data_IF_803458625101
#
_entry.id   IF_803458625101
#
_cell.length_a   1.000
_cell.length_b   1.000
_cell.length_c   1.000
_cell.angle_alpha   90.00
_cell.angle_beta   90.00
_cell.angle_gamma   90.00
#
_symmetry.space_group_name_H-M   'P 1'
#
loop_
_entity.id
_entity.type
_entity.pdbx_description
1 polymer ?
#
# COMPACT_ATOMS: atom_id res chain seq x y z
N UNK A 1 -20.44 -18.86 30.66
CA UNK A 1 -19.45 -18.88 30.37
C UNK A 1 -18.79 -17.71 29.71
N UNK A 2 -17.66 -16.99 29.90
CA UNK A 2 -17.32 -15.99 29.39
C UNK A 2 -16.73 -16.40 28.20
N UNK A 3 -17.24 -16.16 26.76
CA UNK A 3 -16.47 -16.15 25.64
C UNK A 3 -14.94 -15.96 26.21
N UNK A 4 -14.13 -16.60 25.50
CA UNK A 4 -12.80 -16.64 25.52
C UNK A 4 -12.34 -15.04 24.54
N UNK A 5 -12.23 -13.89 25.05
CA UNK A 5 -12.18 -13.25 24.55
C UNK A 5 -10.82 -13.48 23.70
N UNK A 6 -10.34 -12.91 22.10
CA UNK A 6 -9.50 -13.60 21.43
C UNK A 6 -8.66 -11.93 21.74
N UNK A 7 -7.59 -12.34 21.65
CA UNK A 7 -6.34 -11.10 21.88
C UNK A 7 -5.64 -11.19 20.41
N UNK A 8 -5.46 -10.58 19.46
CA UNK A 8 -4.64 -10.30 18.36
C UNK A 8 -3.70 -8.93 18.22
N UNK A 9 -2.56 -9.44 17.65
CA UNK A 9 -1.63 -8.61 17.62
C UNK A 9 -1.28 -8.37 15.76
N UNK A 10 -1.44 -7.28 15.24
CA UNK A 10 -1.22 -6.82 13.85
C UNK A 10 0.22 -6.30 14.54
N UNK A 11 1.22 -6.90 13.21
CA UNK A 11 2.63 -6.20 13.26
C UNK A 11 3.15 -5.78 12.08
N UNK A 12 3.68 -4.34 11.83
CA UNK A 12 4.17 -4.13 10.25
C UNK A 12 5.30 -3.59 10.47
N UNK A 13 6.17 -3.86 9.80
CA UNK A 13 7.74 -3.34 9.77
C UNK A 13 7.88 -2.25 8.60
N UNK A 14 8.73 -1.08 9.58
CA UNK A 14 8.47 0.28 9.38
C UNK A 14 9.48 0.61 7.62
N UNK A 15 8.43 0.83 7.18
CA UNK A 15 8.98 1.12 5.73
C UNK A 15 10.16 0.10 5.36
N UNK A 16 9.52 -1.07 5.02
CA UNK A 16 10.63 -2.60 4.68
C UNK A 16 11.11 -2.46 3.91
N UNK A 17 11.10 -2.19 2.97
CA UNK A 17 12.46 -2.06 1.54
C UNK A 17 13.22 -1.51 1.76
N UNK A 18 12.85 0.00 2.10
CA UNK A 18 13.98 1.12 2.41
C UNK A 18 14.31 0.62 3.80
N UNK A 19 14.03 0.02 4.51
CA UNK A 19 14.90 -0.14 5.97
C UNK A 19 15.84 -1.51 5.23
N UNK A 20 15.49 -2.58 4.37
CA UNK A 20 16.55 -3.34 4.40
C UNK A 20 17.26 -2.81 3.44
N UNK A 21 17.42 -1.72 2.49
CA UNK A 21 17.93 -1.22 1.84
C UNK A 21 19.04 -0.87 2.41
N UNK A 22 18.74 0.42 3.96
CA UNK A 22 19.60 0.84 4.84
C UNK A 22 20.64 -0.28 5.50
N UNK A 23 20.09 -1.18 5.74
CA UNK A 23 20.52 -1.96 6.78
C UNK A 23 21.86 -3.07 6.00
N UNK A 24 20.95 -3.54 4.34
CA UNK A 24 22.54 -4.01 3.75
C UNK A 24 23.50 -3.04 3.26
N UNK A 25 22.96 -1.40 3.19
CA UNK A 25 24.48 -0.76 3.30
C UNK A 25 24.95 -0.15 4.52
N UNK A 26 24.84 -0.46 5.78
CA UNK A 26 25.12 -0.26 7.09
C UNK A 26 24.44 0.82 7.39
N UNK A 27 23.52 1.32 7.21
CA UNK A 27 23.16 3.05 7.37
C UNK A 27 21.91 3.06 8.24
N UNK A 28 21.81 3.91 9.07
CA UNK A 28 20.63 3.58 10.11
C UNK A 28 19.16 3.60 9.20
N UNK A 29 18.56 2.88 9.32
CA UNK A 29 16.91 3.02 8.96
C UNK A 29 16.15 3.71 9.61
N UNK A 30 16.02 4.57 10.41
CA UNK A 30 15.42 5.63 11.02
C UNK A 30 15.68 7.07 10.60
N UNK A 31 17.02 7.36 10.83
CA UNK A 31 17.72 8.29 10.15
C UNK A 31 18.05 8.59 8.60
N UNK A 32 18.55 7.97 7.93
CA UNK A 32 18.84 7.63 6.82
C UNK A 32 17.70 7.78 6.24
N UNK A 33 17.80 8.98 4.60
CA UNK A 33 16.89 9.87 3.72
C UNK A 33 17.07 8.69 2.34
N UNK A 34 16.37 7.54 2.27
CA UNK A 34 16.08 6.84 1.12
C UNK A 34 14.55 6.55 0.07
N UNK A 35 15.00 6.22 -0.68
CA UNK A 35 13.65 5.92 -1.08
C UNK A 35 13.99 4.59 -1.98
N UNK A 36 13.07 4.04 -2.73
CA UNK A 36 13.35 2.61 -3.47
C UNK A 36 12.33 2.62 -4.49
N UNK A 37 13.57 3.15 -5.38
CA UNK A 37 12.62 3.14 -7.39
C UNK A 37 13.75 2.51 -8.41
N UNK A 38 13.06 2.15 -9.21
CA UNK A 38 13.53 1.74 -10.10
C UNK A 38 13.87 3.05 -11.42
N UNK A 39 14.89 3.74 -11.70
CA UNK A 39 15.59 5.16 -12.09
C UNK A 39 15.84 4.81 -13.63
N UNK A 40 16.15 3.28 -13.68
CA UNK A 40 16.14 3.14 -15.43
C UNK A 40 14.89 3.13 -15.59
N UNK A 41 13.31 3.67 -15.68
CA UNK A 41 12.30 3.66 -16.10
C UNK A 41 11.72 5.06 -16.44
N UNK A 42 11.70 5.98 -15.40
CA UNK A 42 11.52 7.53 -15.83
C UNK A 42 11.15 7.85 -14.58
N UNK A 43 11.30 9.26 -14.41
CA UNK A 43 10.42 9.83 -12.65
C UNK A 43 9.07 9.85 -12.43
N UNK A 44 8.41 9.10 -13.65
CA UNK A 44 6.98 9.02 -13.01
C UNK A 44 7.02 7.47 -12.42
N UNK A 45 8.15 6.84 -12.54
CA UNK A 45 8.08 5.69 -11.75
C UNK A 45 7.54 5.98 -10.42
N UNK A 46 6.65 4.76 -9.58
CA UNK A 46 6.13 4.72 -8.15
C UNK A 46 7.63 4.15 -7.34
N UNK A 47 7.86 4.81 -6.25
CA UNK A 47 8.55 4.17 -5.45
C UNK A 47 8.17 3.22 -4.48
N UNK A 48 8.31 2.47 -4.29
CA UNK A 48 8.24 0.83 -3.55
C UNK A 48 8.31 1.49 -1.97
N UNK A 49 8.53 1.72 -1.24
CA UNK A 49 9.28 2.60 -0.25
C UNK A 49 9.83 3.90 -0.22
N UNK A 50 9.79 4.65 1.06
CA UNK A 50 10.31 5.85 1.34
C UNK A 50 10.59 5.31 3.01
N UNK A 51 11.78 6.09 3.13
CA UNK A 51 12.69 6.07 4.62
C UNK A 51 11.18 6.75 5.62
N UNK A 52 11.73 6.26 7.04
CA UNK A 52 10.72 7.26 8.02
C UNK A 52 11.02 8.71 8.06
N UNK A 53 12.75 8.98 7.78
CA UNK A 53 13.49 10.58 7.70
C UNK A 53 12.70 11.30 6.88
N UNK A 54 12.71 10.96 5.33
CA UNK A 54 11.77 11.53 4.43
C UNK A 54 10.35 11.74 4.31
N UNK A 55 10.32 10.40 5.13
CA UNK A 55 8.47 10.43 5.56
C UNK A 55 7.82 12.34 6.37
N UNK A 56 8.88 12.28 7.64
CA UNK A 56 8.83 12.98 8.21
C UNK A 56 9.01 14.30 7.63
N UNK A 57 9.64 14.66 6.24
CA UNK A 57 9.50 15.82 5.20
C UNK A 57 8.41 15.93 4.21
N UNK A 58 7.50 15.29 4.81
CA UNK A 58 6.09 15.15 4.01
C UNK A 58 5.86 14.34 2.82
N UNK A 59 7.24 13.68 2.51
CA UNK A 59 6.41 12.60 1.51
C UNK A 59 5.93 11.56 2.01
N UNK A 60 5.03 11.17 0.77
CA UNK A 60 4.03 9.88 1.11
C UNK A 60 4.67 8.62 0.84
N UNK A 61 4.00 7.60 1.29
CA UNK A 61 5.05 5.80 1.30
C UNK A 61 4.68 5.55 0.18
N UNK A 62 4.43 6.01 -0.88
CA UNK A 62 4.36 5.45 -2.37
C UNK A 62 4.39 6.57 -3.29
N UNK A 63 4.93 7.51 -3.29
CA UNK A 63 4.81 8.41 -4.17
C UNK A 63 4.89 8.28 -5.88
N UNK A 64 5.07 9.06 -6.36
CA UNK A 64 5.78 8.84 -7.43
C UNK A 64 7.37 9.56 -7.56
N UNK A 65 8.71 8.96 -7.96
CA UNK A 65 10.05 9.58 -8.37
C UNK A 65 9.93 11.75 -8.28
N UNK A 66 9.31 12.07 -9.25
CA UNK A 66 9.41 13.83 -9.75
C UNK A 66 8.61 13.92 -8.09
N UNK A 67 7.75 13.46 -7.61
CA UNK A 67 7.30 13.76 -6.38
C UNK A 67 8.03 13.94 -5.45
N UNK A 68 8.59 12.81 -5.02
CA UNK A 68 9.87 12.77 -3.97
C UNK A 68 11.17 14.57 -4.55
N UNK A 69 11.41 14.39 -5.60
CA UNK A 69 12.27 15.46 -6.31
C UNK A 69 11.28 16.71 -5.85
N UNK A 70 10.41 16.81 -6.12
CA UNK A 70 9.20 18.28 -5.96
C UNK A 70 9.14 18.87 -4.17
N UNK A 71 9.38 17.30 -3.50
CA UNK A 71 9.26 18.10 -2.07
C UNK A 71 10.56 18.14 -1.48
N UNK A 72 11.42 17.36 -1.84
CA UNK A 72 13.10 17.70 -1.66
C UNK A 72 13.61 19.25 -2.25
N UNK A 73 12.79 19.61 -3.19
CA UNK A 73 13.54 20.67 -3.85
C UNK A 73 12.50 22.19 -2.66
N UNK A 74 11.33 21.77 -2.61
CA UNK A 74 10.63 22.90 -1.73
C UNK A 74 11.04 22.77 -0.14
N UNK A 75 11.60 21.18 0.41
CA UNK A 75 12.36 21.40 1.95
C UNK A 75 13.89 22.33 1.74
N UNK A 76 14.12 22.11 0.45
CA UNK A 76 15.98 22.82 0.48
C UNK A 76 15.34 23.76 0.39
N UNK A 77 14.95 24.61 -0.35
CA UNK A 77 14.50 26.20 -0.74
C UNK A 77 13.93 26.47 0.94
N UNK A 78 13.27 26.00 1.69
CA UNK A 78 13.15 26.43 3.07
C UNK A 78 14.32 26.09 3.91
N UNK A 79 15.04 25.44 3.40
CA UNK A 79 15.90 25.08 4.31
C UNK A 79 17.24 25.94 4.49
N UNK A 80 17.63 26.54 3.07
CA UNK A 80 18.74 27.51 2.41
C UNK A 80 18.30 28.75 3.23
N UNK A 81 16.70 29.30 3.04
CA UNK A 81 16.32 30.35 3.31
C UNK A 81 16.15 30.76 4.96
N UNK A 82 16.72 29.29 5.66
CA UNK A 82 17.06 29.54 7.44
C UNK A 82 18.42 29.62 7.44
N UNK A 83 19.45 28.98 6.14
CA UNK A 83 20.38 28.53 6.53
C UNK A 83 21.13 30.56 6.55
N UNK A 84 20.31 31.35 5.02
CA UNK A 84 20.95 32.50 5.20
C UNK A 84 20.38 33.14 5.95
N UNK A 85 19.21 33.03 6.70
CA UNK A 85 18.85 33.83 7.99
C UNK A 85 20.17 33.19 9.46
N UNK A 86 20.48 32.15 9.53
CA UNK A 86 21.52 31.76 10.81
C UNK A 86 23.13 31.92 10.11
N UNK A 87 23.18 32.87 9.11
CA UNK A 87 24.50 33.02 8.50
C UNK A 87 25.43 31.93 8.49
N UNK A 88 24.88 30.63 7.83
CA UNK A 88 25.50 29.41 7.67
C UNK A 88 25.45 29.03 6.09
N UNK A 89 24.40 29.82 5.81
CA UNK A 89 25.16 29.58 3.97
C UNK A 89 26.01 30.40 3.29
N UNK A 90 26.45 29.43 2.19
CA UNK A 90 27.84 29.93 1.55
C UNK A 90 27.28 30.86 0.01
N UNK A 91 27.78 31.91 0.13
CA UNK A 91 27.70 33.19 -1.12
C UNK A 91 28.63 32.92 -2.19
N UNK A 92 28.24 32.46 -3.52
CA UNK A 92 29.00 31.99 -4.68
C UNK A 92 29.66 33.37 -5.02
N UNK A 93 30.54 32.88 -5.98
CA UNK A 93 30.75 34.00 -6.69
C UNK A 93 30.04 35.04 -7.49
N UNK A 94 28.85 34.13 -8.17
CA UNK A 94 27.72 34.98 -8.65
C UNK A 94 26.43 35.84 -7.72
N UNK A 95 27.42 35.57 -6.55
CA UNK A 95 26.36 36.46 -5.34
C UNK A 95 24.91 35.39 -5.11
N UNK A 96 24.67 34.26 -5.42
CA UNK A 96 24.08 33.41 -5.16
C UNK A 96 24.00 32.81 -4.05
N UNK A 97 22.93 32.41 -3.11
CA UNK A 97 23.49 31.65 -2.04
C UNK A 97 23.27 29.87 -1.97
N UNK A 98 23.88 29.08 -1.32
CA UNK A 98 24.26 27.49 -1.71
C UNK A 98 24.19 27.62 -0.32
N UNK A 99 24.74 25.97 -0.16
CA UNK A 99 24.74 25.20 0.76
C UNK A 99 25.88 24.62 1.08
N UNK A 100 26.69 24.54 1.80
CA UNK A 100 27.95 24.31 2.26
C UNK A 100 27.99 22.94 1.75
N UNK A 101 27.33 21.56 1.98
CA UNK A 101 27.54 20.45 1.17
C UNK A 101 26.16 20.05 1.78
N UNK A 102 26.10 18.57 1.38
CA UNK A 102 24.57 17.99 1.35
C UNK A 102 24.84 16.72 2.19
N UNK A 103 23.79 16.38 2.83
CA UNK A 103 23.60 14.65 4.11
C UNK A 103 22.75 14.42 3.83
N UNK A 104 22.40 12.99 3.30
CA UNK A 104 21.34 11.88 3.80
C UNK A 104 20.86 11.64 4.82
N UNK A 105 22.00 11.83 5.82
CA UNK A 105 21.51 11.58 7.34
C UNK A 105 20.51 12.92 7.90
N UNK A 106 19.38 12.73 8.39
CA UNK A 106 18.09 13.57 8.75
C UNK A 106 18.74 13.87 10.41
N UNK A 107 19.95 12.94 11.30
CA UNK A 107 20.40 13.76 12.49
C UNK A 107 21.35 14.75 12.25
N UNK A 108 22.17 14.28 11.08
CA UNK A 108 22.87 15.70 10.71
C UNK A 108 22.56 16.60 10.08
N UNK A 109 21.40 17.01 9.60
CA UNK A 109 20.33 17.68 9.09
C UNK A 109 19.62 18.21 10.30
N UNK A 110 19.81 18.13 11.34
CA UNK A 110 19.20 18.68 11.99
C UNK A 110 19.92 19.68 12.94
N UNK A 111 20.78 19.24 12.84
CA UNK A 111 22.44 19.60 13.72
C UNK A 111 23.17 21.04 12.71
N UNK A 112 23.07 20.53 11.66
CA UNK A 112 23.81 21.72 10.54
C UNK A 112 22.89 22.27 9.73
N UNK A 113 22.57 23.26 9.58
CA UNK A 113 21.80 24.20 8.50
C UNK A 113 22.63 24.32 7.33
N UNK A 114 23.59 24.30 7.00
CA UNK A 114 24.33 24.45 6.78
C UNK A 114 24.50 23.46 5.52
N UNK A 115 23.77 21.82 5.45
CA UNK A 115 23.91 21.31 4.54
C UNK A 115 22.63 20.93 3.64
N UNK A 116 22.71 21.04 2.89
CA UNK A 116 21.37 20.39 2.33
C UNK A 116 20.79 19.28 2.05
N UNK A 117 19.76 19.06 2.43
CA UNK A 117 18.71 17.86 2.06
C UNK A 117 19.23 16.79 0.84
N UNK A 118 20.17 15.74 0.95
CA UNK A 118 20.43 14.64 0.03
C UNK A 118 19.84 13.55 0.48
N UNK A 119 19.46 12.37 -0.59
CA UNK A 119 18.72 11.51 -0.12
C UNK A 119 19.29 9.88 -1.10
N UNK A 120 19.55 9.06 -1.23
CA UNK A 120 19.53 7.58 -1.85
C UNK A 120 18.80 7.30 -2.66
N UNK A 121 18.87 7.17 -3.74
CA UNK A 121 17.54 6.00 -4.63
C UNK A 121 18.37 4.87 -5.13
N UNK A 122 17.84 3.79 -4.18
CA UNK A 122 18.20 2.66 -4.00
C UNK A 122 17.18 1.74 -5.20
N UNK A 123 17.90 0.97 -5.86
CA UNK A 123 17.18 0.01 -7.22
C UNK A 123 16.31 -1.49 -6.06
N UNK A 124 15.28 -1.76 -6.91
CA UNK A 124 14.06 -2.60 -5.76
C UNK A 124 14.83 -3.91 -6.26
N UNK A 125 15.50 -5.32 -5.28
CA UNK A 125 15.47 -6.32 -5.04
C UNK A 125 15.01 -7.13 -4.28
N UNK A 126 13.57 -7.63 -4.86
CA UNK A 126 12.47 -8.34 -4.51
C UNK A 126 13.12 -9.22 -4.14
N UNK A 127 13.97 -10.41 -3.93
CA UNK A 127 14.13 -11.49 -3.68
C UNK A 127 15.39 -11.51 -2.21
N UNK A 128 16.13 -10.03 -2.38
CA UNK A 128 16.10 -9.58 -0.84
C UNK A 128 15.49 -9.40 0.04
N UNK A 129 13.91 -8.53 0.01
CA UNK A 129 13.64 -8.44 0.69
C UNK A 129 12.46 -9.66 1.09
N UNK A 130 12.35 -10.30 0.27
CA UNK A 130 11.69 -11.73 0.23
C UNK A 130 12.41 -12.85 1.15
N UNK A 131 13.76 -12.54 1.05
CA UNK A 131 14.59 -13.25 2.04
C UNK A 131 14.39 -12.97 3.66
N UNK A 132 14.12 -11.16 3.78
CA UNK A 132 14.81 -10.82 5.31
C UNK A 132 12.97 -11.14 5.29
N UNK A 133 11.96 -10.83 4.58
CA UNK A 133 10.72 -11.39 5.17
C UNK A 133 10.46 -12.57 5.64
N UNK A 134 11.09 -13.49 4.67
CA UNK A 134 10.91 -14.89 5.53
C UNK A 134 12.03 -15.20 6.61
N UNK A 135 13.19 -14.39 6.85
CA UNK A 135 13.79 -14.31 8.11
C UNK A 135 13.01 -13.80 9.58
N UNK A 136 12.22 -13.00 9.05
CA UNK A 136 11.33 -12.28 10.30
C UNK A 136 10.81 -13.30 10.50
N UNK A 137 9.85 -13.77 9.57
CA UNK A 137 8.43 -14.96 10.12
C UNK A 137 9.04 -16.18 10.86
N UNK A 138 10.61 -16.77 10.61
CA UNK A 138 10.96 -17.17 11.60
C UNK A 138 11.43 -17.11 12.82
N UNK A 139 11.40 -15.77 13.36
CA UNK A 139 10.94 -15.34 14.85
C UNK A 139 9.96 -15.11 14.81
N UNK A 140 9.01 -15.29 14.44
CA UNK A 140 7.56 -15.24 14.82
C UNK A 140 7.12 -16.45 15.01
N UNK A 141 7.84 -17.62 14.10
CA UNK A 141 7.79 -19.17 14.75
C UNK A 141 8.04 -19.47 15.88
N UNK A 142 8.96 -18.89 16.20
CA UNK A 142 9.79 -18.93 17.84
C UNK A 142 8.91 -19.34 19.02
N UNK A 143 8.04 -18.00 18.59
CA UNK A 143 7.21 -17.63 19.89
C UNK A 143 5.37 -18.22 19.94
N UNK A 144 5.31 -18.35 18.35
CA UNK A 144 3.75 -18.81 18.39
C UNK A 144 3.73 -19.98 16.84
N UNK A 145 2.53 -20.71 17.15
CA UNK A 145 2.40 -21.66 15.88
C UNK A 145 2.05 -21.02 14.55
N UNK A 146 2.70 -21.93 13.28
CA UNK A 146 2.13 -21.48 12.33
C UNK A 146 0.63 -21.03 11.68
N UNK A 147 0.04 -21.90 12.83
CA UNK A 147 -2.00 -21.82 12.69
C UNK A 147 -2.50 -20.32 13.20
N UNK A 148 -1.88 -20.27 13.95
CA UNK A 148 -1.93 -18.51 14.45
C UNK A 148 -1.48 -17.06 13.93
N UNK A 149 -0.53 -17.72 13.13
CA UNK A 149 -0.15 -16.16 12.35
C UNK A 149 -0.63 -16.25 11.05
N UNK A 150 -1.52 -14.84 10.28
CA UNK A 150 -2.18 -14.81 9.07
C UNK A 150 -0.68 -14.16 8.60
N UNK A 151 -0.06 -14.24 7.57
CA UNK A 151 0.55 -13.43 6.90
C UNK A 151 -0.51 -12.60 5.71
N UNK A 152 -0.75 -11.41 6.25
CA UNK A 152 -1.56 -10.54 5.47
C UNK A 152 -0.13 -9.95 4.36
N UNK A 153 0.65 -9.59 4.25
CA UNK A 153 1.60 -8.79 3.09
C UNK A 153 3.31 -9.13 3.66
N UNK A 154 4.24 -8.89 2.58
CA UNK A 154 5.64 -9.31 2.76
C UNK A 154 6.10 -8.47 3.92
N UNK A 155 5.53 -7.63 4.08
CA UNK A 155 5.90 -6.82 5.81
C UNK A 155 5.00 -6.69 6.35
N UNK A 156 3.68 -7.46 6.84
CA UNK A 156 2.56 -7.27 7.53
C UNK A 156 2.36 -8.68 8.27
N UNK A 157 2.03 -8.90 9.46
CA UNK A 157 1.26 -10.28 9.85
C UNK A 157 0.05 -9.56 11.04
N UNK A 158 -0.67 -10.32 10.93
CA UNK A 158 -1.69 -10.85 12.00
C UNK A 158 -1.57 -11.91 13.07
N UNK A 159 -1.21 -12.18 14.67
CA UNK A 159 -0.81 -13.35 15.59
C UNK A 159 -2.29 -13.13 16.06
N UNK A 160 -2.54 -14.65 16.33
CA UNK A 160 -3.67 -14.79 17.33
C UNK A 160 -2.56 -15.15 19.16
N UNK A 161 -2.77 -14.21 19.69
CA UNK A 161 -1.73 -14.51 21.37
C UNK A 161 -2.77 -15.04 22.32
N UNK A 162 -3.73 -14.90 22.09
CA UNK A 162 -4.65 -16.06 23.11
C UNK A 162 -3.82 -17.01 24.17
N UNK A 163 -3.88 -17.98 23.08
CA UNK A 163 -3.31 -19.20 24.03
C UNK A 163 -1.97 -18.61 24.63
N UNK A 164 -1.16 -18.05 24.08
CA UNK A 164 0.35 -17.96 24.79
C UNK A 164 0.65 -16.81 25.49
N UNK A 165 -0.28 -15.85 25.94
CA UNK A 165 0.09 -15.53 27.03
C UNK A 165 0.28 -15.76 28.39
N UNK A 166 -0.90 -17.03 28.67
CA UNK A 166 -0.27 -17.79 30.18
C UNK A 166 0.46 -19.08 30.09
N UNK A 167 1.01 -18.84 28.85
CA UNK A 167 2.45 -20.10 28.88
C UNK A 167 3.42 -19.32 29.13
N UNK A 168 3.36 -18.06 28.16
CA UNK A 168 4.95 -17.51 28.64
C UNK A 168 4.78 -16.18 30.28
N UNK A 169 3.68 -16.32 30.25
CA UNK A 169 3.01 -15.55 31.83
C UNK A 169 3.38 -14.02 31.13
N UNK A 170 3.05 -13.45 30.34
CA UNK A 170 3.44 -11.95 29.93
C UNK A 170 2.21 -11.73 29.18
N UNK A 171 2.23 -10.15 29.83
CA UNK A 171 0.83 -9.19 28.85
C UNK A 171 1.12 -9.13 27.13
N UNK A 172 0.17 -9.35 25.86
CA UNK A 172 0.30 -9.30 25.25
C UNK A 172 1.66 -8.09 24.40
N UNK A 173 1.27 -6.76 25.42
CA UNK A 173 2.10 -5.71 25.40
C UNK A 173 3.73 -6.25 25.01
N UNK A 174 3.73 -7.02 26.36
CA UNK A 174 5.40 -7.71 26.60
C UNK A 174 5.66 -8.55 25.88
N UNK A 175 4.82 -9.70 25.32
CA UNK A 175 5.61 -10.41 24.17
C UNK A 175 5.59 -9.86 22.99
N UNK A 176 5.01 -9.13 22.43
CA UNK A 176 4.90 -8.33 21.21
C UNK A 176 6.32 -7.48 20.87
N UNK A 177 6.67 -6.69 22.53
CA UNK A 177 7.83 -5.92 22.58
C UNK A 177 8.87 -6.67 22.30
N UNK A 178 8.83 -8.30 23.50
CA UNK A 178 10.20 -8.81 22.85
C UNK A 178 9.90 -9.89 21.75
N UNK A 179 8.95 -9.85 20.87
CA UNK A 179 9.07 -10.45 19.58
C UNK A 179 10.06 -8.99 18.48
N UNK A 180 8.96 -7.69 18.49
CA UNK A 180 9.83 -7.24 17.69
C UNK A 180 11.55 -6.55 18.22
N UNK A 181 12.08 -6.83 18.92
CA UNK A 181 12.87 -6.45 19.74
C UNK A 181 13.90 -7.49 19.31
N UNK A 182 13.43 -8.71 19.24
CA UNK A 182 14.04 -9.66 18.37
C UNK A 182 14.53 -9.49 17.15
N UNK A 183 13.24 -8.85 16.54
CA UNK A 183 13.38 -8.61 14.94
C UNK A 183 14.61 -7.53 14.43
N UNK A 184 14.23 -6.68 15.32
CA UNK A 184 15.37 -5.27 15.57
C UNK A 184 16.78 -5.84 15.41
N UNK A 185 17.35 -7.03 16.57
CA UNK A 185 18.48 -7.11 17.15
C UNK A 185 19.01 -8.04 15.92
N UNK A 186 18.16 -8.81 15.36
CA UNK A 186 18.74 -10.14 14.33
C UNK A 186 18.61 -9.50 13.37
N UNK A 187 17.89 -8.21 12.63
CA UNK A 187 17.71 -7.39 11.17
C UNK A 187 17.78 -6.57 11.13
N UNK A 188 18.26 -5.52 11.86
CA UNK A 188 18.17 -4.05 11.93
C UNK A 188 17.24 -3.56 11.83
N UNK A 189 15.91 -3.97 11.58
CA UNK A 189 14.69 -3.45 11.15
C UNK A 189 13.82 -3.47 12.39
N UNK A 190 13.17 -2.47 12.62
CA UNK A 190 12.13 -2.23 13.88
C UNK A 190 10.52 -2.13 13.04
N UNK A 191 9.08 -2.65 14.03
CA UNK A 191 8.26 -2.65 13.41
C UNK A 191 7.21 -2.01 14.62
N UNK A 192 6.05 -1.58 13.89
CA UNK A 192 4.84 -1.17 14.74
C UNK A 192 3.89 -1.84 14.98
N UNK A 193 3.20 -2.42 16.33
CA UNK A 193 2.17 -3.07 16.68
C UNK A 193 1.14 -2.40 17.02
N UNK A 194 -0.19 -3.22 16.39
CA UNK A 194 -1.53 -3.05 17.49
C UNK A 194 -1.82 -4.19 17.92
N UNK A 195 -2.38 -4.26 19.47
CA UNK A 195 -3.70 -5.11 19.83
C UNK A 195 -4.80 -4.43 20.21
N UNK A 196 -5.41 -5.62 19.89
CA UNK A 196 -6.56 -5.69 19.82
C UNK A 196 -7.62 -6.97 20.01
N UNK A 197 -9.12 -6.90 20.85
CA UNK A 197 -9.49 -8.15 21.17
C UNK A 197 -9.88 -8.88 19.87
N UNK A 198 -9.88 -8.02 18.46
CA UNK A 198 -10.48 -8.36 17.10
C UNK A 198 -9.26 -8.01 16.45
N UNK A 199 -9.49 -9.12 14.82
CA UNK A 199 -8.41 -8.21 13.89
C UNK A 199 -8.41 -6.63 13.20
N UNK A 200 -9.90 -6.45 13.13
CA UNK A 200 -10.28 -4.87 13.00
C UNK A 200 -9.33 -4.15 13.88
N UNK A 201 -9.49 -4.40 15.20
CA UNK A 201 -9.06 -3.42 15.89
C UNK A 201 -8.05 -3.49 16.18
N UNK A 202 -6.78 -4.92 16.14
CA UNK A 202 -5.59 -5.10 16.33
C UNK A 202 -5.22 -3.92 15.10
N UNK A 203 -5.39 -3.88 14.24
CA UNK A 203 -5.15 -3.41 12.68
C UNK A 203 -5.53 -1.61 13.00
N UNK A 204 -6.84 -1.58 13.50
CA UNK A 204 -6.89 0.17 13.91
C UNK A 204 -5.67 0.71 14.67
N UNK A 205 -5.60 -0.14 15.93
CA UNK A 205 -4.62 0.38 16.90
C UNK A 205 -2.92 0.64 16.32
N UNK A 206 -2.74 -0.09 15.24
CA UNK A 206 -1.55 -0.05 14.70
C UNK A 206 -1.22 0.98 13.46
N UNK A 207 -2.35 1.03 12.30
CA UNK A 207 -2.26 2.17 11.27
C UNK A 207 -2.42 3.37 11.37
N UNK A 208 -3.53 3.17 13.36
CA UNK A 208 -3.93 4.64 13.79
C UNK A 208 -3.50 5.04 14.92
N UNK A 209 -3.51 4.72 15.76
CA UNK A 209 -3.30 5.13 17.00
C UNK A 209 -2.10 4.99 17.52
N UNK A 210 -0.99 4.13 17.53
CA UNK A 210 0.31 3.38 17.32
C UNK A 210 1.49 4.39 16.54
N UNK A 211 0.89 5.13 15.29
CA UNK A 211 1.22 6.14 14.44
C UNK A 211 1.77 7.64 15.70
N UNK A 212 0.96 7.41 16.32
CA UNK A 212 0.95 8.58 17.21
C UNK A 212 1.50 8.86 19.13
N UNK A 213 1.81 7.28 19.13
CA UNK A 213 2.18 6.51 20.52
C UNK A 213 3.96 7.42 19.96
N UNK A 214 4.62 7.53 21.19
CA UNK A 214 5.71 7.76 21.28
C UNK A 214 6.20 6.77 21.15
N UNK A 215 7.54 6.44 20.26
CA UNK A 215 8.42 5.45 19.91
C UNK A 215 9.67 5.47 21.58
N UNK A 216 9.26 4.10 22.00
CA UNK A 216 10.65 3.56 23.09
C UNK A 216 11.96 4.10 22.29
N UNK A 217 12.86 3.41 23.46
CA UNK A 217 14.43 3.86 23.13
C UNK A 217 14.91 3.03 21.83
N UNK A 218 14.03 1.86 21.50
CA UNK A 218 14.24 1.03 20.01
C UNK A 218 13.83 1.20 19.24
N UNK A 219 13.07 2.46 18.94
CA UNK A 219 11.97 2.86 18.09
C UNK A 219 10.56 2.11 18.13
N UNK A 220 10.30 1.56 18.99
CA UNK A 220 9.16 0.65 18.56
C UNK A 220 7.58 0.96 18.98
N UNK A 221 7.09 1.19 18.49
CA UNK A 221 5.36 1.48 18.92
C UNK A 221 4.25 0.59 19.06
N UNK A 222 3.84 0.63 19.97
CA UNK A 222 2.75 -0.72 20.00
C UNK A 222 1.34 0.45 20.83
N UNK A 223 0.20 0.43 20.31
CA UNK A 223 -1.22 0.75 20.77
C UNK A 223 -2.05 -0.67 20.45
N UNK A 224 -2.87 -0.04 21.80
CA UNK A 224 -4.07 -1.27 22.32
C UNK A 224 -5.14 -0.80 22.30
N UNK A 225 -6.59 -1.39 21.94
CA UNK A 225 -7.77 -1.44 21.52
C UNK A 225 -8.51 -2.00 21.78
N UNK A 226 -9.57 -2.37 22.79
CA UNK A 226 -10.74 -2.64 22.76
C UNK A 226 -11.59 -2.19 22.33
N UNK A 227 -12.87 -2.57 21.98
CA UNK A 227 -14.47 -2.03 21.54
C UNK A 227 -14.95 -0.44 22.31
N UNK A 228 -14.55 -0.31 23.43
CA UNK A 228 -14.99 0.52 23.93
C UNK A 228 -13.70 1.79 23.59
N UNK A 229 -13.19 0.85 24.37
CA UNK A 229 -11.86 2.38 23.98
C UNK A 229 -11.66 2.83 22.61
N UNK A 230 -11.96 1.61 21.20
CA UNK A 230 -12.14 2.23 20.05
C UNK A 230 -13.14 3.30 19.95
N UNK A 231 -14.40 3.32 20.37
CA UNK A 231 -14.99 4.44 20.25
C UNK A 231 -15.56 5.26 20.89
N UNK A 232 -14.42 5.19 22.05
CA UNK A 232 -13.82 6.52 22.46
C UNK A 232 -13.08 7.47 22.13
N UNK A 233 -12.26 7.11 21.16
CA UNK A 233 -10.57 7.62 20.96
C UNK A 233 -10.83 7.62 19.34
N UNK A 234 -11.26 6.74 18.34
CA UNK A 234 -11.68 6.53 17.17
C UNK A 234 -12.74 6.76 16.06
N UNK A 235 -14.34 7.11 17.05
CA UNK A 235 -15.38 7.20 16.12
C UNK A 235 -14.98 8.64 15.68
N UNK A 236 -14.93 9.23 16.37
CA UNK A 236 -14.31 10.74 15.66
C UNK A 236 -13.53 11.40 14.69
N UNK A 237 -12.48 9.78 14.14
CA UNK A 237 -11.04 10.78 13.35
C UNK A 237 -11.44 10.64 11.91
N UNK A 238 -10.68 11.38 11.81
CA UNK A 238 -10.90 11.39 9.97
C UNK A 238 -9.20 11.29 9.82
N UNK A 239 -9.24 11.29 8.53
CA UNK A 239 -10.05 11.07 7.44
C UNK A 239 -10.58 9.42 7.62
N UNK A 240 -11.61 9.11 6.95
CA UNK A 240 -12.22 7.55 7.49
C UNK A 240 -11.25 6.79 6.00
N UNK A 241 -10.66 7.31 5.11
CA UNK A 241 -9.64 6.10 4.38
C UNK A 241 -8.17 5.45 5.73
N UNK A 242 -8.89 6.07 6.75
CA UNK A 242 -6.94 5.80 7.36
C UNK A 242 -7.66 4.43 8.33
N UNK A 243 -9.14 4.22 8.18
CA UNK A 243 -9.73 2.48 8.31
C UNK A 243 -9.47 1.85 7.96
N UNK A 244 -9.24 0.28 8.05
CA UNK A 244 -8.96 -0.70 7.12
C UNK A 244 -10.50 -0.96 6.24
N UNK A 245 -10.62 -1.03 5.48
CA UNK A 245 -11.57 -1.51 4.27
C UNK A 245 -12.19 -0.01 3.68
N UNK A 246 -11.36 0.61 4.40
CA UNK A 246 -12.41 2.34 3.66
C UNK A 246 -11.38 3.40 2.70
N UNK A 247 -11.88 2.92 1.36
CA UNK A 247 -10.92 3.52 0.41
C UNK A 247 -11.92 4.44 0.15
N UNK A 248 -10.59 5.94 -0.98
CA UNK A 248 -11.15 6.69 -1.48
C UNK A 248 -12.58 6.61 -1.69
N UNK A 249 -13.36 5.63 -2.60
CA UNK A 249 -14.78 5.28 -3.34
C UNK A 249 -15.76 5.47 -2.08
N UNK A 250 -15.52 4.85 -0.90
CA UNK A 250 -16.70 4.84 -0.22
C UNK A 250 -16.55 5.84 1.00
N UNK A 251 -15.43 6.53 0.91
CA UNK A 251 -15.36 7.99 1.67
C UNK A 251 -16.38 8.61 0.72
N UNK A 252 -15.56 8.93 -0.22
CA UNK A 252 -16.81 9.64 -1.42
C UNK A 252 -18.44 10.03 -0.78
N UNK A 253 -18.72 8.12 -1.16
CA UNK A 253 -19.99 7.79 -1.28
C UNK A 253 -20.33 8.02 0.07
N UNK A 254 -20.11 7.89 1.44
CA UNK A 254 -20.18 8.71 2.96
C UNK A 254 -20.33 9.73 2.94
N UNK A 255 -18.96 10.70 2.48
CA UNK A 255 -19.45 12.03 2.36
C UNK A 255 -20.72 12.88 1.81
N UNK A 256 -21.09 12.47 0.39
CA UNK A 256 -22.04 12.46 0.22
C UNK A 256 -23.57 12.55 1.06
N UNK A 257 -23.68 11.19 1.54
CA UNK A 257 -24.83 11.74 2.73
C UNK A 257 -24.41 12.17 4.38
N UNK A 258 -23.29 12.84 3.74
CA UNK A 258 -23.15 13.32 5.93
C UNK A 258 -22.60 12.37 6.35
N UNK A 259 -21.71 12.07 6.55
CA UNK A 259 -21.54 10.46 6.80
C UNK A 259 -19.82 10.69 6.97
N UNK A 260 -19.04 11.03 8.35
CA UNK A 260 -17.62 11.66 8.01
C UNK A 260 -17.12 10.70 8.91
N UNK A 261 -17.44 10.36 9.63
CA UNK A 261 -16.91 9.67 10.94
C UNK A 261 -17.37 7.99 10.88
N UNK A 262 -16.61 7.42 11.60
CA UNK A 262 -17.32 5.73 12.19
C UNK A 262 -18.03 5.90 12.82
N UNK A 263 -17.89 6.96 13.78
CA UNK A 263 -19.43 7.25 15.13
C UNK A 263 -20.77 7.74 13.78
N UNK A 264 -20.32 8.64 13.30
CA UNK A 264 -21.81 8.74 11.74
C UNK A 264 -22.14 7.31 11.34
N UNK A 265 -21.00 6.48 11.04
CA UNK A 265 -22.13 5.39 10.62
C UNK A 265 -22.50 4.53 11.15
N UNK A 266 -21.90 3.99 12.57
CA UNK A 266 -22.55 3.46 13.69
C UNK A 266 -23.92 4.10 14.19
N UNK A 267 -23.86 5.41 14.38
CA UNK A 267 -25.42 5.96 14.78
C UNK A 267 -26.65 6.29 13.55
N UNK A 268 -26.10 5.78 12.06
CA UNK A 268 -26.76 5.73 11.15
C UNK A 268 -27.39 4.12 11.26
N UNK A 269 -26.48 3.16 11.39
CA UNK A 269 -27.51 2.11 11.39
C UNK A 269 -28.12 1.96 12.83
N UNK A 270 -28.75 2.75 13.59
CA UNK A 270 -28.88 3.00 14.81
C UNK A 270 -30.36 3.47 14.79
N UNK A 271 -30.83 3.80 13.25
CA UNK A 271 -31.84 4.82 13.07
C UNK A 271 -33.07 3.86 12.40
N UNK A 272 -34.24 4.41 13.14
CA UNK A 272 -35.59 3.51 13.01
C UNK A 272 -35.51 3.31 11.43
N UNK A 273 -36.71 2.42 11.12
CA UNK A 273 -37.03 1.88 9.71
C UNK A 273 -37.77 3.46 8.78
N UNK A 274 -38.23 4.43 9.78
CA UNK A 274 -38.71 5.78 8.97
C UNK A 274 -37.72 6.61 9.00
N UNK A 275 -36.78 6.51 9.61
CA UNK A 275 -35.82 7.30 10.10
C UNK A 275 -35.17 7.73 8.27
N UNK A 276 -34.23 8.41 8.21
CA UNK A 276 -33.48 9.26 6.76
C UNK A 276 -32.19 8.36 6.89
N UNK A 277 -31.38 8.57 8.18
CA UNK A 277 -30.46 7.84 8.44
C UNK A 277 -30.74 6.24 9.04
N UNK A 278 -30.78 5.05 8.57
CA UNK A 278 -31.17 4.04 8.95
C UNK A 278 -29.91 2.66 8.32
N UNK A 279 -29.78 1.72 8.78
CA UNK A 279 -29.42 0.71 8.40
C UNK A 279 -29.70 0.43 6.42
N UNK A 280 -30.74 0.43 5.84
CA UNK A 280 -31.20 0.21 4.67
C UNK A 280 -30.68 1.09 3.67
N UNK A 281 -30.23 2.35 4.30
CA UNK A 281 -29.52 3.56 3.40
C UNK A 281 -28.09 2.85 3.35
N UNK A 282 -27.24 2.57 4.23
CA UNK A 282 -26.12 1.50 3.96
C UNK A 282 -26.07 0.76 3.10
N UNK A 283 -27.14 -0.23 2.99
CA UNK A 283 -27.02 -1.38 2.60
C UNK A 283 -27.47 -0.95 0.49
N UNK A 284 -28.18 0.19 0.75
CA UNK A 284 -28.54 0.45 -0.40
C UNK A 284 -27.56 0.73 -1.13
N UNK A 285 -26.60 2.05 -0.42
CA UNK A 285 -25.53 2.59 -0.66
C UNK A 285 -24.45 1.42 -0.75
N UNK A 286 -24.06 0.51 -0.08
CA UNK A 286 -22.48 -0.41 -0.69
C UNK A 286 -22.69 -1.74 -0.48
N UNK A 287 -24.46 -2.39 -0.48
CA UNK A 287 -25.00 -3.54 -1.36
C UNK A 287 -24.64 -4.66 0.34
N UNK A 288 -23.94 -5.66 0.05
CA UNK A 288 -23.63 -6.97 1.35
C UNK A 288 -22.10 -5.98 2.02
N UNK A 289 -21.65 -4.94 1.52
CA UNK A 289 -20.31 -4.47 2.10
C UNK A 289 -20.93 -3.53 3.41
N UNK A 290 -22.43 -3.06 3.29
CA UNK A 290 -22.44 -2.50 4.39
C UNK A 290 -22.81 -3.05 5.70
N UNK A 291 -23.13 -4.37 5.59
CA UNK A 291 -22.24 -5.24 7.22
C UNK A 291 -21.06 -4.83 7.87
N UNK A 292 -19.95 -5.53 6.97
CA UNK A 292 -18.97 -5.44 7.04
C UNK A 292 -18.39 -3.98 7.59
N UNK A 293 -19.17 -2.88 6.81
CA UNK A 293 -18.68 -0.97 6.87
C UNK A 293 -19.30 -0.96 8.50
N UNK A 294 -20.60 -1.34 9.17
CA UNK A 294 -21.62 -1.35 10.23
C UNK A 294 -20.89 -1.58 11.39
N UNK A 295 -20.06 -3.36 11.32
CA UNK A 295 -19.12 -3.86 12.27
C UNK A 295 -18.50 -3.20 12.30
N UNK A 296 -17.44 -2.84 11.75
CA UNK A 296 -16.37 -2.09 11.46
C UNK A 296 -16.81 -0.69 12.23
N UNK A 297 -17.70 -0.02 12.02
CA UNK A 297 -17.88 1.05 12.74
C UNK A 297 -18.28 0.86 14.34
N UNK A 298 -18.34 -0.09 14.70
CA UNK A 298 -19.44 -0.62 16.01
C UNK A 298 -17.95 -1.35 16.77
N UNK A 299 -16.72 -1.53 16.04
CA UNK A 299 -15.55 -1.72 16.51
C UNK A 299 -15.57 -3.45 16.16
N UNK A 300 -16.47 -4.22 15.66
CA UNK A 300 -16.70 -5.80 15.45
C UNK A 300 -15.87 -6.19 14.47
N UNK A 301 -15.45 -7.37 14.39
CA UNK A 301 -14.75 -8.28 13.49
C UNK A 301 -14.97 -9.80 14.08
N UNK A 302 -16.03 -10.49 13.75
CA UNK A 302 -16.17 -12.14 14.08
C UNK A 302 -14.93 -12.56 13.20
N UNK A 303 -14.58 -12.19 12.14
CA UNK A 303 -13.60 -13.41 11.72
C UNK A 303 -11.67 -13.59 12.71
N UNK A 304 -11.91 -15.16 11.95
CA UNK A 304 -11.19 -15.45 13.14
C UNK A 304 -9.62 -15.88 11.71
N UNK A 305 -8.37 -16.08 12.10
CA UNK A 305 -7.52 -16.06 12.07
C UNK A 305 -7.46 -17.47 11.09
N UNK A 306 -8.43 -18.77 11.78
CA UNK A 306 -8.63 -20.21 11.54
C UNK A 306 -9.84 -19.50 9.65
N UNK A 307 -10.70 -18.59 10.16
CA UNK A 307 -11.58 -18.63 9.42
C UNK A 307 -10.71 -18.23 8.08
N UNK A 308 -10.08 -17.54 7.89
CA UNK A 308 -8.96 -16.74 6.90
C UNK A 308 -8.59 -18.19 6.71
N UNK A 309 -7.98 -18.89 6.63
CA UNK A 309 -6.90 -20.31 6.70
C UNK A 309 -8.18 -21.37 6.33
N UNK A 310 -8.82 -21.36 6.71
CA UNK A 310 -10.54 -22.18 5.97
C UNK A 310 -10.70 -21.87 4.82
N UNK A 311 -11.22 -20.49 4.58
CA UNK A 311 -11.67 -19.49 3.67
C UNK A 311 -11.08 -20.07 2.02
N UNK A 312 -11.94 -20.66 0.85
CA UNK A 312 -11.95 -20.96 -0.17
C UNK A 312 -12.61 -20.28 -1.23
N UNK A 313 -12.28 -19.61 -2.01
CA UNK A 313 -12.62 -18.65 -2.93
C UNK A 313 -13.58 -19.72 -3.33
N UNK A 314 -15.01 -19.13 -4.45
CA UNK A 314 -15.53 -19.90 -4.49
C UNK A 314 -14.63 -19.48 -6.32
N UNK A 315 -14.47 -18.52 -6.93
CA UNK A 315 -13.52 -18.39 -8.01
C UNK A 315 -12.25 -17.75 -7.68
N UNK A 316 -11.32 -18.38 -8.96
CA UNK A 316 -9.86 -17.31 -8.36
C UNK A 316 -9.73 -16.54 -9.69
N UNK A 317 -9.21 -15.13 -9.93
CA UNK A 317 -8.09 -15.09 -11.05
C UNK A 317 -6.42 -14.93 -10.61
N UNK A 318 -5.71 -15.37 -12.09
CA UNK A 318 -4.37 -14.11 -11.82
C UNK A 318 -4.25 -13.55 -13.09
N UNK A 319 -3.65 -12.71 -12.74
CA UNK A 319 -3.45 -11.31 -13.12
C UNK A 319 -2.02 -11.00 -13.23
N UNK A 320 -1.65 -10.22 -13.95
CA UNK A 320 -0.51 -9.76 -14.67
C UNK A 320 -0.46 -8.27 -14.93
N UNK A 321 0.23 -7.44 -14.36
CA UNK A 321 0.40 -6.11 -15.10
C UNK A 321 1.68 -5.62 -15.06
N UNK A 322 2.27 -4.78 -16.38
CA UNK A 322 3.11 -4.25 -16.79
C UNK A 322 3.00 -2.49 -17.13
N UNK A 323 3.87 -1.92 -16.40
CA UNK A 323 4.07 -0.52 -17.17
C UNK A 323 5.38 -0.63 -18.04
N UNK A 324 5.17 0.23 -19.04
CA UNK A 324 5.64 0.62 -20.25
C UNK A 324 7.04 1.19 -19.77
N UNK A 325 8.13 1.39 -20.39
CA UNK A 325 8.94 2.65 -20.21
C UNK A 325 9.04 3.70 -20.74
N UNK A 326 8.44 3.34 -21.93
CA UNK A 326 7.71 4.44 -22.83
C UNK A 326 6.70 4.22 -23.15
N UNK A 327 6.19 5.38 -24.48
CA UNK A 327 4.52 5.20 -24.77
C UNK A 327 5.20 4.27 -26.27
N UNK A 328 4.43 3.31 -26.38
CA UNK A 328 5.05 2.24 -27.42
C UNK A 328 3.51 2.38 -28.21
N UNK A 329 3.98 2.28 -30.03
CA UNK A 329 3.16 2.05 -31.09
C UNK A 329 2.04 0.75 -30.75
N UNK A 330 1.31 0.60 -31.67
CA UNK A 330 0.75 -0.75 -31.49
C UNK A 330 1.08 -1.93 -31.22
N UNK A 331 1.65 -2.59 -32.55
CA UNK A 331 2.38 -3.69 -32.52
C UNK A 331 3.27 -3.68 -31.36
N UNK A 332 4.09 -2.99 -30.92
CA UNK A 332 5.06 -3.18 -30.23
C UNK A 332 4.49 -3.46 -28.45
N UNK A 333 3.18 -2.60 -28.53
CA UNK A 333 2.26 -3.11 -27.15
C UNK A 333 1.85 -4.37 -27.57
N UNK A 334 1.13 -4.37 -28.32
CA UNK A 334 0.40 -6.01 -28.66
C UNK A 334 1.27 -7.60 -28.41
N UNK A 335 2.78 -7.22 -28.66
CA UNK A 335 3.86 -8.18 -28.44
C UNK A 335 4.27 -8.31 -27.02
N UNK A 336 3.89 -6.74 -26.04
CA UNK A 336 4.13 -7.01 -24.79
C UNK A 336 3.12 -8.08 -24.03
N UNK A 337 2.05 -8.02 -24.76
CA UNK A 337 0.97 -8.28 -24.17
C UNK A 337 1.02 -9.87 -24.57
N UNK A 338 1.34 -9.85 -25.46
CA UNK A 338 1.31 -11.62 -26.12
C UNK A 338 1.97 -12.36 -25.27
N UNK A 339 3.36 -11.92 -24.74
CA UNK A 339 4.74 -12.27 -24.09
C UNK A 339 4.22 -12.13 -22.28
N UNK A 340 3.36 -11.31 -21.91
CA UNK A 340 2.65 -11.60 -20.62
C UNK A 340 1.23 -12.49 -20.73
N UNK A 341 1.09 -12.41 -22.06
CA UNK A 341 -0.34 -13.77 -21.67
C UNK A 341 0.63 -15.13 -21.80
N UNK A 342 1.93 -15.37 -22.37
CA UNK A 342 2.35 -16.51 -22.58
C UNK A 342 2.57 -16.79 -20.58
N UNK A 343 3.36 -15.97 -19.91
CA UNK A 343 3.81 -16.09 -19.06
C UNK A 343 2.51 -16.63 -17.76
N UNK A 344 1.80 -15.82 -18.40
CA UNK A 344 0.07 -16.21 -17.12
C UNK A 344 -0.33 -17.47 -17.59
N UNK A 345 -0.32 -18.02 -18.78
CA UNK A 345 -0.87 -19.09 -19.51
C UNK A 345 0.54 -20.08 -18.78
N UNK A 346 1.87 -20.08 -18.27
CA UNK A 346 2.84 -20.67 -17.42
C UNK A 346 2.25 -20.82 -16.44
N UNK A 347 2.15 -19.79 -15.71
CA UNK A 347 1.72 -19.97 -14.34
C UNK A 347 0.18 -20.85 -13.93
N UNK A 348 -0.59 -20.57 -15.11
CA UNK A 348 -1.68 -21.26 -15.13
C UNK A 348 -1.50 -22.62 -14.81
N UNK A 349 -0.83 -23.50 -16.16
CA UNK A 349 -0.38 -24.87 -15.89
C UNK A 349 0.41 -25.59 -14.81
N UNK A 350 1.78 -24.66 -14.36
CA UNK A 350 2.06 -24.79 -13.41
C UNK A 350 1.48 -25.15 -11.41
N UNK A 351 -0.03 -24.43 -12.00
CA UNK A 351 -0.82 -24.51 -10.46
C UNK A 351 -1.69 -25.41 -10.98
N UNK A 352 -2.06 -25.90 -12.05
CA UNK A 352 -2.66 -27.20 -12.48
C UNK A 352 -4.03 -26.42 -12.70
N UNK A 353 -4.30 -25.27 -12.69
CA UNK A 353 -5.34 -24.30 -12.93
C UNK A 353 -6.06 -24.14 -14.41
N UNK A 354 -7.26 -24.00 -14.66
CA UNK A 354 -8.03 -23.56 -15.46
C UNK A 354 -8.76 -22.30 -15.90
N UNK A 355 -8.82 -21.87 -17.12
CA UNK A 355 -9.55 -20.38 -17.23
C UNK A 355 -10.81 -20.91 -18.29
N UNK A 356 -12.06 -20.06 -18.25
CA UNK A 356 -12.84 -19.61 -19.54
C UNK A 356 -13.32 -18.54 -19.59
N UNK A 357 -12.69 -17.16 -19.14
CA UNK A 357 -12.29 -16.17 -19.22
C UNK A 357 -10.69 -15.62 -19.79
N UNK A 358 -10.98 -14.11 -20.10
CA UNK A 358 -9.66 -13.06 -20.11
C UNK A 358 -10.44 -12.04 -20.00
N UNK A 359 -9.58 -11.10 -19.12
CA UNK A 359 -9.80 -9.55 -19.00
C UNK A 359 -8.65 -8.92 -19.56
N UNK A 360 -9.14 -8.05 -20.17
CA UNK A 360 -7.77 -6.80 -20.50
C UNK A 360 -8.17 -5.95 -20.73
N UNK A 361 -6.80 -4.83 -20.28
CA UNK A 361 -7.04 -3.22 -19.69
C UNK A 361 -5.62 -3.10 -20.51
N UNK A 362 -5.80 -1.50 -21.27
CA UNK A 362 -4.77 -0.90 -21.99
C UNK A 362 -4.99 0.45 -21.56
N UNK A 363 -4.09 0.92 -21.05
CA UNK A 363 -3.70 2.49 -21.00
C UNK A 363 -3.20 2.95 -21.60
N UNK A 364 -3.72 4.30 -22.57
CA UNK A 364 -3.29 4.81 -23.66
C UNK A 364 -2.49 6.41 -22.93
N UNK A 365 -1.05 6.65 -23.56
CA UNK A 365 -0.46 7.70 -23.01
C UNK A 365 -0.90 8.90 -23.30
N UNK A 366 -0.55 9.47 -22.74
CA UNK A 366 -1.18 11.45 -23.05
C UNK A 366 -0.88 11.89 -24.37
N UNK A 367 0.46 11.60 -24.59
CA UNK A 367 0.86 11.98 -25.89
C UNK A 367 -0.53 11.62 -27.29
N UNK A 368 -1.23 10.54 -27.01
CA UNK A 368 -2.24 10.37 -27.73
C UNK A 368 -2.90 11.55 -28.27
N UNK A 369 -3.21 12.02 -27.01
CA UNK A 369 -3.99 13.76 -27.65
C UNK A 369 -3.31 14.84 -28.03
N UNK A 370 -1.97 14.55 -28.09
CA UNK A 370 -1.26 15.98 -27.95
C UNK A 370 -0.23 15.88 -29.29
N UNK A 371 0.08 14.79 -29.85
CA UNK A 371 0.78 14.13 -30.97
C UNK A 371 0.18 14.29 -32.47
N UNK A 372 0.72 15.49 -33.23
CA UNK A 372 0.36 15.88 -34.69
C UNK A 372 0.15 13.99 -35.46
N UNK A 373 -0.80 14.27 -36.04
CA UNK A 373 -0.69 12.87 -36.77
C UNK A 373 -1.62 12.41 -36.41
N UNK A 374 -1.57 11.94 -34.84
CA UNK A 374 -2.74 10.69 -33.81
C UNK A 374 -4.09 11.41 -33.92
N UNK A 375 -4.95 11.00 -34.46
CA UNK A 375 -6.45 11.83 -33.94
C UNK A 375 -6.83 10.44 -33.03
N UNK A 376 -6.80 10.69 -32.03
CA UNK A 376 -8.01 9.79 -30.93
C UNK A 376 -8.83 10.48 -31.19
N UNK A 377 -10.31 9.79 -31.22
CA UNK A 377 -11.40 9.91 -31.21
C UNK A 377 -12.42 9.39 -29.98
N UNK A 378 -11.93 8.73 -28.54
CA UNK A 378 -12.57 7.91 -27.92
C UNK A 378 -12.90 8.98 -26.99
N UNK A 379 -13.14 8.22 -25.76
CA UNK A 379 -13.46 8.94 -24.60
C UNK A 379 -12.65 9.80 -23.97
N UNK A 380 -12.24 11.05 -23.59
CA UNK A 380 -11.39 11.26 -22.64
C UNK A 380 -11.74 11.75 -21.17
N UNK A 381 -10.86 11.24 -20.00
CA UNK A 381 -10.85 11.66 -18.56
C UNK A 381 -10.24 11.99 -17.94
N UNK A 382 -10.20 12.41 -17.06
CA UNK A 382 -9.79 13.20 -15.93
C UNK A 382 -8.80 12.62 -14.90
N UNK A 383 -7.31 12.06 -15.19
CA UNK A 383 -6.33 11.51 -14.17
C UNK A 383 -6.45 12.12 -12.37
N UNK A 384 -5.59 11.58 -11.66
CA UNK A 384 -5.40 11.82 -10.24
C UNK A 384 -4.65 13.46 -10.14
N UNK A 385 -3.78 13.67 -11.46
CA UNK A 385 -3.53 14.92 -11.54
C UNK A 385 -3.90 16.14 -12.42
N UNK A 386 -5.32 15.35 -12.21
CA UNK A 386 -6.05 16.84 -13.38
C UNK A 386 -6.02 16.84 -14.83
N UNK A 387 -4.64 16.07 -15.44
CA UNK A 387 -4.87 16.00 -16.64
C UNK A 387 -5.48 15.05 -17.42
N UNK A 388 -6.37 15.48 -18.69
CA UNK A 388 -6.90 14.94 -19.30
C UNK A 388 -5.74 13.84 -20.31
N UNK A 389 -6.46 12.68 -19.80
CA UNK A 389 -5.66 11.37 -20.17
C UNK A 389 -7.26 10.39 -21.34
N UNK A 390 -6.87 10.23 -22.19
CA UNK A 390 -7.61 8.81 -22.91
C UNK A 390 -8.25 8.04 -21.90
N UNK A 391 -9.30 7.44 -22.43
CA UNK A 391 -9.87 6.37 -21.47
C UNK A 391 -9.58 5.06 -22.01
N UNK A 392 -9.11 4.23 -20.64
CA UNK A 392 -8.25 3.11 -21.30
C UNK A 392 -9.08 2.06 -21.89
N UNK A 393 -9.02 1.47 -22.88
CA UNK A 393 -9.55 0.25 -23.42
C UNK A 393 -9.60 -0.80 -22.74
N UNK A 394 -10.75 -1.13 -22.52
CA UNK A 394 -10.71 -2.68 -21.27
C UNK A 394 -11.89 -3.64 -22.57
N UNK A 395 -11.78 -4.71 -22.02
CA UNK A 395 -12.78 -6.19 -23.07
C UNK A 395 -12.58 -7.28 -22.07
N UNK A 396 -13.40 -8.16 -21.94
CA UNK A 396 -13.68 -9.21 -21.50
C UNK A 396 -13.90 -10.08 -22.95
N UNK A 397 -13.18 -11.47 -22.65
CA UNK A 397 -13.43 -12.53 -23.67
C UNK A 397 -13.73 -14.14 -22.80
N UNK A 398 -15.01 -14.55 -23.11
CA UNK A 398 -15.18 -15.84 -23.07
C UNK A 398 -14.96 -16.55 -23.77
N UNK A 399 -14.34 -17.79 -22.95
CA UNK A 399 -13.45 -18.85 -24.19
C UNK A 399 -15.17 -20.25 -24.58
N UNK A 400 -16.31 -19.82 -23.72
CA UNK A 400 -16.51 -21.37 -23.77
C UNK A 400 -16.76 -22.37 -23.23
N UNK A 401 -15.24 -22.71 -22.53
CA UNK A 401 -15.15 -23.84 -21.98
C UNK A 401 -14.40 -23.45 -20.90
N UNK A 402 -13.77 -24.13 -20.05
CA UNK A 402 -12.80 -24.21 -19.34
C UNK A 402 -11.53 -24.81 -20.03
N UNK A 403 -10.51 -24.30 -19.94
CA UNK A 403 -8.90 -24.70 -20.44
C UNK A 403 -7.82 -24.03 -20.20
N UNK A 404 -7.01 -25.04 -20.40
CA UNK A 404 -5.47 -24.26 -20.27
C UNK A 404 -4.34 -24.40 -21.22
N UNK A 405 -5.49 -24.49 -22.24
CA UNK A 405 -4.56 -24.31 -23.63
C UNK A 405 -4.17 -23.64 -23.78
N UNK A 406 -2.43 -23.05 -24.07
CA UNK A 406 -1.67 -21.97 -24.73
C UNK A 406 -2.39 -21.13 -25.82
N UNK A 407 -2.54 -22.53 -27.09
CA UNK A 407 -3.18 -21.46 -28.28
C UNK A 407 -4.29 -21.39 -28.23
N UNK A 408 -5.33 -21.74 -27.67
CA UNK A 408 -7.02 -21.44 -27.22
C UNK A 408 -6.64 -20.00 -26.79
N UNK A 409 -5.67 -19.84 -25.30
CA UNK A 409 -5.82 -18.96 -24.99
C UNK A 409 -5.19 -17.78 -24.95
N UNK A 410 -4.47 -17.98 -25.98
CA UNK A 410 -3.57 -16.76 -26.66
C UNK A 410 -3.90 -16.17 -27.96
N UNK A 411 -4.39 -16.49 -28.81
CA UNK A 411 -5.51 -16.44 -29.77
C UNK A 411 -6.43 -15.69 -29.55
N UNK A 412 -7.22 -16.05 -28.31
CA UNK A 412 -8.02 -15.09 -27.47
C UNK A 412 -7.65 -14.06 -26.75
N UNK A 413 -6.64 -13.62 -26.06
CA UNK A 413 -6.14 -12.63 -25.72
C UNK A 413 -5.74 -11.47 -26.87
N UNK A 414 -5.00 -12.14 -28.15
CA UNK A 414 -4.66 -11.58 -29.04
C UNK A 414 -5.72 -10.94 -30.30
N UNK A 415 -6.82 -11.52 -29.93
CA UNK A 415 -7.91 -10.57 -30.52
C UNK A 415 -8.86 -10.47 -29.82
N UNK A 416 -8.79 -10.28 -28.36
CA UNK A 416 -9.28 -9.35 -27.72
C UNK A 416 -8.48 -8.16 -27.78
N UNK A 417 -7.43 -8.15 -27.89
CA UNK A 417 -6.06 -7.01 -27.98
C UNK A 417 -6.61 -6.14 -29.27
N UNK A 418 -6.77 -7.11 -30.36
CA UNK A 418 -6.97 -6.42 -31.86
C UNK A 418 -8.38 -5.77 -31.65
N UNK A 419 -9.07 -6.07 -31.04
CA UNK A 419 -10.50 -5.64 -30.86
C UNK A 419 -10.84 -4.49 -30.16
N UNK A 420 -10.30 -4.40 -29.26
CA UNK A 420 -10.51 -3.29 -27.83
C UNK A 420 -9.46 -2.15 -28.37
N UNK A 421 -8.29 -2.45 -28.50
CA UNK A 421 -7.18 -1.58 -28.50
C UNK A 421 -7.50 -0.22 -30.25
N UNK A 422 -7.43 0.61 -29.99
CA UNK A 422 -7.13 1.57 -30.79
C UNK A 422 -5.75 2.23 -31.68
N UNK A 423 -5.00 1.41 -33.30
CA UNK A 423 -4.38 1.10 -33.38
C UNK A 423 -3.24 2.35 -34.03
N UNK A 424 -4.15 3.41 -34.02
CA UNK A 424 -3.67 4.73 -33.86
C UNK A 424 -2.89 5.66 -32.73
N UNK A 425 -3.04 5.17 -31.79
CA UNK A 425 -2.98 5.57 -30.44
C UNK A 425 -1.64 5.19 -29.85
N UNK A 426 -0.82 5.88 -29.16
CA UNK A 426 0.40 5.14 -28.18
C UNK A 426 -0.04 4.67 -26.71
N UNK A 427 0.60 3.77 -26.34
CA UNK A 427 0.20 2.81 -25.62
C UNK A 427 1.38 2.74 -24.68
N UNK A 428 0.42 3.56 -22.94
CA UNK A 428 1.34 3.49 -21.54
C UNK A 428 0.71 2.55 -20.67
N UNK A 429 0.80 1.95 -20.09
CA UNK A 429 0.12 1.56 -18.72
C UNK A 429 0.60 2.12 -17.68
N UNK A 430 -0.45 3.17 -17.13
CA UNK A 430 -0.06 3.61 -15.95
C UNK A 430 -0.51 2.49 -14.49
N UNK A 431 0.22 2.07 -13.62
CA UNK A 431 -0.61 1.31 -12.70
C UNK A 431 -1.80 1.88 -12.31
N UNK A 432 -2.91 1.16 -12.21
CA UNK A 432 -3.64 1.91 -11.48
C UNK A 432 -3.32 1.34 -10.26
N UNK A 433 -3.99 1.99 -9.12
CA UNK A 433 -3.70 1.45 -7.42
C UNK A 433 -4.53 0.26 -7.27
N UNK A 434 -5.57 -0.04 -8.21
CA UNK A 434 -5.95 -1.60 -8.50
C UNK A 434 -5.57 -2.61 -8.65
N UNK A 435 -4.73 -2.36 -9.32
CA UNK A 435 -3.85 -3.25 -10.34
C UNK A 435 -2.43 -3.84 -9.30
N UNK A 436 -2.12 -3.29 -8.15
CA UNK A 436 -1.93 -3.99 -6.66
C UNK A 436 -2.52 -4.53 -5.98
N UNK A 437 -3.80 -4.26 -5.97
CA UNK A 437 -4.56 -4.90 -5.34
C UNK A 437 -5.55 -6.26 -5.38
N UNK A 438 -5.38 -6.48 -6.71
CA UNK A 438 -5.45 -8.16 -7.39
C UNK A 438 -4.64 -8.73 -7.22
N UNK A 439 -3.05 -8.65 -6.57
CA UNK A 439 -2.15 -9.56 -6.78
C UNK A 439 -2.24 -9.89 -5.26
N UNK A 440 -3.22 -9.88 -4.21
CA UNK A 440 -3.34 -10.54 -3.24
C UNK A 440 -4.38 -11.21 -3.11
#
# INVERSE_FOLDING_TARGET
MAENQHIYAAIDLKSFYASVECVSRKLDTLTTNLVVADVTRSEKTICLAVSPSLKACGIPGRPRLFEVVQKVREVNRQRLADAVRAHKAVRGADGKWSFASSSFDAAALQKDLSLELGYIVAPPRMATYIEYSTRIYQIYLKYVAPEDIHVYSIDEVFIDLTHYLPFYRMTAHELVTTMIREILYTTGITATAGIGTNLYLAKAAMDIVAKHVPADKDGVRIAELDEQTYRQTLWGHTPLTDFWRVGRGYERRLQKLGLNTMGDIALCSCGGPREYYNEDLLYKTFGVNAELLIDHAWGWEPTTIADIKAYKPESSSLGSGQVLTAAYPYEKARLVVREMAEELILNLVDKGLVTDQIDLTIGYDTASLTTPGIRYTGPVTTDHYGRKVPKHAHGTRHLGRRTQSAKVILDAAMALFDRIVNPACLLYTSPSPRDYAASR
#
